data_IF_273599411878
#
_entry.id   IF_273599411878
#
_cell.length_a   1.000
_cell.length_b   1.000
_cell.length_c   1.000
_cell.angle_alpha   90.00
_cell.angle_beta   90.00
_cell.angle_gamma   90.00
#
_symmetry.space_group_name_H-M   'P 1'
#
loop_
_entity.id
_entity.type
_entity.pdbx_description
1 polymer ?
#
# COMPACT_ATOMS: atom_id res chain seq x y z
N UNK A 1 -30.78 -30.05 -36.94
CA UNK A 1 -30.90 -29.31 -36.06
C UNK A 1 -30.28 -27.49 -36.26
N UNK A 2 -30.72 -27.05 -35.21
CA UNK A 2 -31.12 -25.26 -35.30
C UNK A 2 -29.80 -24.69 -35.08
N UNK A 3 -29.05 -23.91 -36.08
CA UNK A 3 -27.58 -23.63 -35.79
C UNK A 3 -27.68 -22.99 -34.43
N UNK A 4 -26.76 -22.87 -33.69
CA UNK A 4 -25.84 -22.15 -32.67
C UNK A 4 -26.31 -20.81 -32.92
N UNK A 5 -26.85 -20.27 -31.70
CA UNK A 5 -26.79 -18.31 -32.61
C UNK A 5 -25.44 -18.32 -32.31
N UNK A 6 -24.71 -17.78 -32.98
CA UNK A 6 -23.64 -17.28 -33.18
C UNK A 6 -22.86 -15.85 -31.77
N UNK A 7 -21.90 -15.93 -31.22
CA UNK A 7 -21.98 -15.69 -29.66
C UNK A 7 -21.33 -14.46 -29.86
N UNK A 8 -20.87 -14.00 -31.19
CA UNK A 8 -19.31 -12.93 -30.66
C UNK A 8 -19.99 -11.92 -31.74
N UNK A 9 -21.59 -11.37 -32.04
CA UNK A 9 -22.06 -10.58 -32.81
C UNK A 9 -23.61 -10.18 -31.89
N UNK A 10 -24.37 -8.88 -31.83
CA UNK A 10 -25.57 -8.86 -31.10
C UNK A 10 -26.61 -9.20 -31.94
N UNK A 11 -27.45 -8.59 -33.03
CA UNK A 11 -28.24 -8.75 -34.33
C UNK A 11 -27.34 -8.72 -35.76
N UNK A 12 -27.98 -9.39 -36.47
CA UNK A 12 -27.47 -10.14 -37.74
C UNK A 12 -28.06 -8.81 -38.66
N UNK A 13 -29.09 -8.43 -38.43
CA UNK A 13 -29.34 -7.03 -38.98
C UNK A 13 -28.47 -5.65 -38.91
N UNK A 14 -28.61 -5.76 -37.70
CA UNK A 14 -27.70 -4.70 -36.73
C UNK A 14 -26.65 -4.78 -37.21
N UNK A 15 -25.58 -5.65 -37.44
CA UNK A 15 -24.51 -5.77 -38.28
C UNK A 15 -24.06 -5.39 -39.53
N UNK A 16 -25.48 -6.15 -40.21
CA UNK A 16 -25.35 -5.43 -41.70
C UNK A 16 -25.69 -4.03 -41.73
N UNK A 17 -26.48 -3.64 -41.03
CA UNK A 17 -26.76 -1.80 -41.21
C UNK A 17 -25.80 -1.10 -40.65
N UNK A 18 -25.16 -1.83 -39.57
CA UNK A 18 -23.67 -0.78 -39.51
C UNK A 18 -22.34 -0.79 -40.04
N UNK A 19 -22.39 -2.27 -40.93
CA UNK A 19 -21.46 -2.32 -42.35
C UNK A 19 -22.16 -1.65 -43.62
N UNK A 20 -23.10 -1.50 -43.64
CA UNK A 20 -23.45 -0.66 -44.74
C UNK A 20 -23.65 1.11 -44.47
N UNK A 21 -23.70 1.54 -43.12
CA UNK A 21 -23.62 2.57 -42.96
C UNK A 21 -21.74 3.40 -43.34
N UNK A 22 -21.17 2.63 -42.09
CA UNK A 22 -19.55 2.44 -42.58
C UNK A 22 -19.00 2.57 -43.88
N UNK A 23 -19.55 2.00 -44.66
CA UNK A 23 -19.50 1.85 -46.37
C UNK A 23 -19.65 3.02 -47.17
N UNK A 24 -20.63 3.69 -46.33
CA UNK A 24 -21.43 4.90 -47.11
C UNK A 24 -20.66 5.87 -47.02
N UNK A 25 -20.43 5.93 -45.54
CA UNK A 25 -19.41 6.58 -44.82
C UNK A 25 -18.10 7.39 -45.55
N UNK A 26 -17.21 5.88 -45.92
CA UNK A 26 -16.29 5.63 -46.37
C UNK A 26 -16.20 6.27 -47.88
N UNK A 27 -17.46 5.88 -48.56
CA UNK A 27 -17.55 6.08 -50.35
C UNK A 27 -17.19 5.10 -51.08
N UNK A 28 -17.39 3.87 -50.38
CA UNK A 28 -16.92 2.17 -51.25
C UNK A 28 -18.13 1.85 -51.55
N UNK A 29 -18.21 1.38 -52.68
CA UNK A 29 -19.54 0.43 -53.09
C UNK A 29 -19.16 -1.22 -52.36
N UNK A 30 -19.70 -1.61 -52.77
CA UNK A 30 -19.72 -3.54 -52.58
C UNK A 30 -18.42 -3.98 -53.05
N UNK A 31 -18.52 -3.57 -54.24
CA UNK A 31 -16.96 -4.14 -55.08
C UNK A 31 -15.91 -3.73 -54.78
N UNK A 32 -15.41 -2.72 -54.28
CA UNK A 32 -14.54 -1.54 -53.66
C UNK A 32 -14.05 -2.13 -51.99
N UNK A 33 -15.53 -2.48 -51.72
CA UNK A 33 -15.06 -3.31 -49.85
C UNK A 33 -14.79 -4.53 -50.09
N UNK A 34 -14.74 -5.62 -51.40
CA UNK A 34 -14.64 -6.90 -51.19
C UNK A 34 -12.84 -7.03 -51.34
N UNK A 35 -13.10 -8.10 -51.27
CA UNK A 35 -11.38 -8.74 -50.71
C UNK A 35 -11.23 -10.61 -51.09
N UNK A 36 -10.31 -10.99 -51.31
CA UNK A 36 -10.14 -12.36 -51.62
C UNK A 36 -10.60 -12.79 -49.79
N UNK A 37 -11.24 -13.74 -50.29
CA UNK A 37 -12.35 -14.55 -49.31
C UNK A 37 -13.13 -13.79 -48.79
N UNK A 38 -13.85 -12.63 -49.93
CA UNK A 38 -14.73 -11.71 -49.18
C UNK A 38 -16.00 -11.32 -50.30
N UNK A 39 -16.48 -11.85 -51.31
CA UNK A 39 -17.07 -11.35 -52.12
C UNK A 39 -17.96 -10.45 -51.89
N UNK A 40 -18.14 -9.52 -53.16
CA UNK A 40 -19.57 -8.31 -53.39
C UNK A 40 -20.87 -9.14 -52.84
N UNK A 41 -21.04 -10.20 -53.51
CA UNK A 41 -22.62 -10.97 -53.01
C UNK A 41 -22.52 -11.16 -51.88
N UNK A 42 -21.22 -12.05 -51.45
CA UNK A 42 -21.17 -11.99 -49.86
C UNK A 42 -21.45 -10.96 -48.94
N UNK A 43 -20.96 -9.79 -48.89
CA UNK A 43 -20.46 -8.16 -48.14
C UNK A 43 -22.43 -7.98 -48.25
N UNK A 44 -22.84 -7.82 -49.54
CA UNK A 44 -24.26 -7.84 -49.88
C UNK A 44 -25.18 -8.58 -48.75
N UNK A 45 -25.09 -10.10 -48.84
CA UNK A 45 -25.71 -10.76 -47.69
C UNK A 45 -25.36 -10.56 -46.22
N UNK A 46 -24.24 -10.12 -45.78
CA UNK A 46 -23.73 -9.35 -44.65
C UNK A 46 -25.03 -8.33 -44.33
N UNK A 47 -24.75 -6.92 -45.12
CA UNK A 47 -25.53 -5.78 -45.02
C UNK A 47 -27.09 -6.12 -44.95
N UNK A 48 -27.54 -7.30 -45.62
CA UNK A 48 -28.87 -7.94 -45.62
C UNK A 48 -29.49 -8.06 -44.56
N UNK A 49 -28.35 -8.93 -43.66
CA UNK A 49 -28.42 -9.60 -42.23
C UNK A 49 -29.10 -11.12 -42.63
N UNK A 50 -28.84 -11.51 -43.87
CA UNK A 50 -28.81 -13.13 -43.94
C UNK A 50 -27.53 -13.89 -43.82
N UNK A 51 -26.42 -13.00 -43.67
CA UNK A 51 -25.31 -13.85 -43.04
C UNK A 51 -25.08 -13.59 -41.92
N UNK A 52 -24.10 -13.97 -40.45
CA UNK A 52 -23.23 -13.88 -39.86
C UNK A 52 -21.89 -13.57 -40.68
N UNK A 53 -21.15 -12.73 -40.16
CA UNK A 53 -19.60 -12.68 -40.33
C UNK A 53 -18.99 -13.85 -39.49
N UNK A 54 -17.63 -13.87 -39.84
CA UNK A 54 -16.71 -14.47 -38.93
C UNK A 54 -16.10 -13.47 -38.16
N UNK A 55 -15.28 -13.28 -36.78
CA UNK A 55 -14.74 -12.61 -36.52
C UNK A 55 -13.31 -12.07 -37.05
N UNK A 56 -12.93 -12.66 -37.52
CA UNK A 56 -11.52 -12.02 -38.52
C UNK A 56 -12.07 -11.45 -39.43
N UNK A 57 -13.20 -12.11 -40.24
CA UNK A 57 -13.71 -11.21 -41.40
C UNK A 57 -14.29 -9.81 -41.32
N UNK A 58 -14.69 -9.19 -39.80
CA UNK A 58 -15.13 -8.19 -39.16
C UNK A 58 -14.43 -7.35 -39.09
N UNK A 59 -12.99 -7.99 -38.34
CA UNK A 59 -11.43 -7.33 -38.15
C UNK A 59 -11.03 -6.70 -40.01
N UNK A 60 -11.49 -7.12 -40.45
CA UNK A 60 -10.39 -7.35 -42.27
C UNK A 60 -11.77 -5.80 -42.87
N UNK A 61 -12.56 -5.90 -42.77
CA UNK A 61 -14.12 -5.03 -43.24
C UNK A 61 -13.74 -4.19 -41.76
N UNK A 62 -13.61 -4.03 -40.85
CA UNK A 62 -13.28 -2.83 -39.92
C UNK A 62 -12.09 -2.08 -40.32
N UNK A 63 -10.85 -2.64 -40.65
CA UNK A 63 -9.80 -2.09 -40.91
C UNK A 63 -9.85 -1.17 -42.49
N UNK A 64 -10.68 -1.34 -43.62
CA UNK A 64 -10.55 -1.23 -44.51
C UNK A 64 -11.42 0.44 -44.55
N UNK A 65 -12.87 0.09 -43.30
CA UNK A 65 -13.75 1.01 -43.40
C UNK A 65 -13.28 2.18 -42.20
N UNK A 66 -12.38 1.68 -41.59
CA UNK A 66 -11.42 2.42 -40.47
C UNK A 66 -12.15 2.76 -39.21
N UNK A 67 -12.98 1.50 -39.13
CA UNK A 67 -14.07 1.35 -37.90
C UNK A 67 -13.59 0.44 -37.18
N UNK A 68 -13.61 -0.26 -36.04
CA UNK A 68 -13.56 -1.64 -35.14
C UNK A 68 -14.25 -2.25 -35.24
N UNK A 69 -14.13 -3.69 -35.35
CA UNK A 69 -14.84 -4.78 -35.24
C UNK A 69 -15.61 -4.81 -34.45
N UNK A 70 -14.96 -4.28 -33.17
CA UNK A 70 -16.94 -4.00 -31.79
C UNK A 70 -17.82 -3.35 -32.33
N UNK A 71 -17.38 -2.61 -33.03
CA UNK A 71 -18.24 -1.03 -33.73
C UNK A 71 -19.05 -1.87 -34.56
N UNK A 72 -18.82 -2.96 -35.47
CA UNK A 72 -19.15 -3.83 -36.65
C UNK A 72 -20.35 -5.03 -35.80
N UNK A 73 -19.71 -5.54 -35.00
CA UNK A 73 -20.09 -6.88 -34.26
C UNK A 73 -20.87 -6.50 -33.09
N UNK A 74 -21.09 -5.15 -32.42
CA UNK A 74 -22.03 -4.79 -31.36
C UNK A 74 -22.79 -2.88 -30.75
N UNK A 75 -21.71 -2.63 -32.32
CA UNK A 75 -22.40 -1.21 -31.82
C UNK A 75 -21.51 -0.23 -30.85
N UNK A 76 -20.53 -1.27 -30.06
CA UNK A 76 -19.42 -0.76 -29.33
C UNK A 76 -18.53 -0.17 -30.05
N UNK A 77 -18.54 1.06 -30.17
CA UNK A 77 -17.11 1.92 -30.36
C UNK A 77 -16.06 1.36 -29.54
N UNK A 78 -14.85 1.03 -29.95
CA UNK A 78 -13.91 0.32 -29.48
C UNK A 78 -13.37 1.38 -28.10
N UNK A 79 -13.46 0.56 -27.13
CA UNK A 79 -13.24 1.54 -25.60
C UNK A 79 -12.12 2.22 -26.02
N UNK A 80 -12.28 3.36 -25.38
CA UNK A 80 -11.33 4.77 -25.96
C UNK A 80 -10.05 4.51 -25.47
N UNK A 81 -9.04 3.86 -25.88
CA UNK A 81 -7.89 3.61 -25.74
C UNK A 81 -7.04 3.81 -25.10
N UNK A 82 -7.68 4.60 -23.99
CA UNK A 82 -7.21 5.32 -22.76
C UNK A 82 -7.77 4.42 -21.59
N UNK A 83 -9.02 3.86 -21.88
CA UNK A 83 -9.31 2.38 -20.85
C UNK A 83 -8.79 1.89 -20.82
N UNK A 84 -7.85 1.16 -21.81
CA UNK A 84 -6.92 0.18 -22.23
C UNK A 84 -5.72 0.40 -21.93
N UNK A 85 -5.53 2.11 -21.64
CA UNK A 85 -4.04 2.99 -21.19
C UNK A 85 -3.79 2.47 -19.27
N UNK A 86 -5.21 3.01 -18.93
CA UNK A 86 -5.59 2.98 -17.45
C UNK A 86 -5.59 1.77 -16.88
N UNK A 87 -5.78 0.16 -17.49
CA UNK A 87 -6.01 -1.06 -16.86
C UNK A 87 -4.55 -1.04 -17.31
N UNK A 88 -3.77 -1.11 -18.11
CA UNK A 88 -2.52 -1.24 -18.16
C UNK A 88 -1.78 -0.51 -17.43
N UNK A 89 -2.24 0.63 -16.89
CA UNK A 89 -1.08 1.46 -15.69
C UNK A 89 -1.75 0.85 -14.63
N UNK A 90 -3.16 0.11 -14.24
CA UNK A 90 -3.42 -0.23 -13.20
C UNK A 90 -2.46 -1.55 -12.88
N UNK A 91 -2.34 -2.53 -14.05
CA UNK A 91 -1.45 -3.55 -13.72
C UNK A 91 0.01 -3.82 -13.69
N UNK A 92 0.21 -2.60 -14.09
CA UNK A 92 1.60 -2.21 -14.12
C UNK A 92 2.14 -1.86 -12.29
N UNK A 93 1.32 -0.55 -11.81
CA UNK A 93 1.35 -0.33 -10.62
C UNK A 93 0.90 -1.61 -9.61
N UNK A 94 0.12 -2.88 -9.73
CA UNK A 94 -0.15 -4.07 -9.30
C UNK A 94 1.12 -4.80 -9.22
N UNK A 95 2.17 -4.79 -10.79
CA UNK A 95 3.31 -5.56 -10.52
C UNK A 95 4.43 -5.14 -9.91
N UNK A 96 4.37 -3.50 -9.55
CA UNK A 96 5.03 -2.66 -8.65
C UNK A 96 6.61 -2.64 -9.59
N UNK A 97 5.76 -2.55 -11.34
CA UNK A 97 6.33 -1.58 -12.22
C UNK A 97 5.87 -0.56 -12.32
N UNK A 98 6.63 0.09 -11.25
CA UNK A 98 6.50 1.75 -10.53
C UNK A 98 6.76 2.65 -11.75
N UNK A 99 7.59 2.71 -12.54
CA UNK A 99 8.29 3.74 -13.74
C UNK A 99 7.20 3.68 -14.82
N UNK A 100 6.74 2.31 -15.57
CA UNK A 100 5.67 2.54 -16.30
C UNK A 100 4.33 2.47 -16.24
N UNK A 101 3.97 2.10 -15.06
CA UNK A 101 2.31 2.87 -14.41
C UNK A 101 2.44 4.37 -14.19
N UNK A 102 3.56 5.11 -13.59
CA UNK A 102 3.82 6.54 -14.18
C UNK A 102 3.31 7.02 -15.22
N UNK A 103 4.36 6.58 -16.57
CA UNK A 103 4.31 6.97 -17.42
C UNK A 103 2.74 6.60 -18.46
N UNK A 104 1.87 5.76 -18.19
CA UNK A 104 0.69 5.52 -18.74
C UNK A 104 -0.15 6.16 -17.89
N UNK A 105 0.14 6.44 -16.51
CA UNK A 105 -1.21 7.25 -15.88
C UNK A 105 -0.66 8.69 -16.53
N UNK A 106 -0.10 9.44 -16.60
CA UNK A 106 0.47 10.70 -17.02
C UNK A 106 0.47 10.62 -18.70
N UNK A 107 0.09 9.55 -19.56
CA UNK A 107 -0.29 9.15 -21.13
C UNK A 107 -1.72 9.85 -20.64
N UNK A 108 -2.17 8.90 -20.06
CA UNK A 108 -3.81 9.20 -19.77
C UNK A 108 -4.28 10.43 -19.25
N UNK A 109 -3.89 11.07 -18.65
CA UNK A 109 -4.05 12.59 -18.26
C UNK A 109 -3.67 12.99 -19.19
N UNK A 110 -2.73 13.39 -19.77
CA UNK A 110 -2.48 14.49 -20.63
C UNK A 110 -3.48 14.54 -22.18
N UNK A 111 -4.22 13.03 -22.38
CA UNK A 111 -5.09 12.69 -22.94
C UNK A 111 -6.13 13.25 -22.55
N UNK A 112 -6.65 13.59 -21.38
CA UNK A 112 -8.04 13.56 -20.55
C UNK A 112 -8.33 15.17 -21.01
N UNK A 113 -9.93 15.86 -21.51
CA UNK A 113 -10.07 16.93 -21.65
C UNK A 113 -10.84 17.76 -20.55
N UNK A 114 -11.70 16.54 -19.43
CA UNK A 114 -12.30 17.09 -18.68
C UNK A 114 -11.53 16.53 -17.30
N UNK A 115 -12.28 16.89 -15.76
CA UNK A 115 -12.58 16.50 -14.12
C UNK A 115 -12.45 15.35 -14.65
N UNK A 116 -13.76 14.62 -14.81
CA UNK A 116 -14.04 13.59 -14.75
C UNK A 116 -13.33 12.56 -15.40
N UNK A 117 -12.88 12.78 -16.52
CA UNK A 117 -12.07 12.19 -17.26
C UNK A 117 -10.61 11.76 -17.00
N UNK A 118 -10.24 13.06 -15.91
CA UNK A 118 -8.66 13.12 -15.28
C UNK A 118 -8.62 12.29 -14.29
N UNK A 119 -9.92 11.84 -13.56
CA UNK A 119 -9.84 11.35 -11.94
C UNK A 119 -8.91 10.07 -11.92
N UNK A 120 -8.90 8.70 -12.76
CA UNK A 120 -8.92 7.76 -13.04
C UNK A 120 -7.37 7.47 -13.29
N UNK A 121 -6.66 9.02 -13.74
CA UNK A 121 -5.48 8.95 -14.31
C UNK A 121 -4.42 9.60 -12.77
N UNK A 122 -4.97 10.51 -12.22
CA UNK A 122 -5.16 11.11 -10.44
C UNK A 122 -5.31 9.94 -9.70
N UNK A 123 -5.83 9.44 -9.95
CA UNK A 123 -6.28 8.09 -8.39
C UNK A 123 -5.08 7.51 -8.60
N UNK A 124 -4.55 7.21 -10.03
CA UNK A 124 -3.35 6.03 -10.13
C UNK A 124 -1.84 6.57 -9.81
N UNK A 125 -1.89 7.74 -9.69
CA UNK A 125 -0.87 8.84 -9.89
C UNK A 125 -0.48 8.79 -8.72
N UNK A 126 -1.62 9.68 -7.27
CA UNK A 126 -1.48 9.58 -5.92
C UNK A 126 -1.12 8.14 -5.29
N UNK A 127 -1.78 6.98 -5.66
CA UNK A 127 -1.40 5.77 -5.30
C UNK A 127 -0.17 5.53 -5.67
N UNK A 128 0.67 5.94 -6.47
CA UNK A 128 2.16 5.88 -7.33
C UNK A 128 2.67 6.73 -6.58
N UNK A 129 2.35 8.10 -6.03
CA UNK A 129 3.22 8.92 -5.25
C UNK A 129 3.00 8.49 -3.58
N UNK A 130 2.16 7.94 -3.44
CA UNK A 130 1.89 6.78 -2.11
C UNK A 130 3.28 6.22 -1.97
N UNK A 131 3.43 5.00 -3.05
CA UNK A 131 3.84 3.97 -2.82
C UNK A 131 5.82 4.46 -2.84
N UNK A 132 6.11 5.69 -3.12
CA UNK A 132 7.03 6.37 -3.44
C UNK A 132 7.31 6.96 -2.25
N UNK A 133 6.49 7.31 -1.14
CA UNK A 133 6.78 7.91 0.35
C UNK A 133 6.88 9.65 -0.18
N UNK A 134 5.54 9.87 -0.83
CA UNK A 134 5.72 11.47 -1.62
C UNK A 134 4.59 11.84 -0.82
N UNK A 135 4.02 11.16 0.48
CA UNK A 135 2.77 11.64 0.95
C UNK A 135 1.68 12.75 0.37
N UNK A 136 2.39 14.34 0.25
CA UNK A 136 1.97 15.46 0.24
C UNK A 136 1.30 15.47 -1.49
N UNK A 137 1.92 14.70 -2.49
CA UNK A 137 1.35 14.82 -4.06
C UNK A 137 0.50 13.83 -3.80
N UNK A 138 0.54 12.32 -3.00
CA UNK A 138 -0.31 11.49 -2.99
C UNK A 138 -2.00 12.15 -2.59
N UNK A 139 -2.24 12.55 -1.39
CA UNK A 139 -3.23 13.52 -1.01
C UNK A 139 -3.67 14.40 -2.15
N UNK A 140 -3.01 15.20 -2.82
CA UNK A 140 -3.25 16.34 -3.48
C UNK A 140 -3.92 15.77 -4.99
N UNK A 141 -3.63 14.50 -5.27
CA UNK A 141 -3.73 13.58 -6.27
C UNK A 141 -5.19 13.37 -6.11
N UNK A 142 -4.96 12.38 -5.01
CA UNK A 142 -6.28 11.47 -4.53
C UNK A 142 -7.68 12.48 -4.35
N UNK A 143 -7.13 13.58 -3.54
CA UNK A 143 -8.36 14.82 -3.52
C UNK A 143 -8.95 15.28 -5.13
N UNK A 144 -8.07 15.55 -5.61
CA UNK A 144 -8.33 16.37 -7.17
C UNK A 144 -8.93 15.36 -7.96
N UNK A 145 -8.40 13.72 -7.80
CA UNK A 145 -9.02 12.65 -8.07
C UNK A 145 -10.81 12.44 -7.99
N UNK A 146 -11.03 12.32 -6.13
CA UNK A 146 -12.19 12.61 -5.63
C UNK A 146 -13.08 13.33 -6.12
N UNK A 147 -12.94 14.70 -6.22
CA UNK A 147 -13.93 15.89 -7.23
C UNK A 147 -13.84 15.83 -8.01
N UNK A 148 -13.21 14.78 -9.31
CA UNK A 148 -13.65 14.74 -10.64
C UNK A 148 -14.61 13.91 -10.47
N UNK A 149 -14.68 12.60 -9.38
CA UNK A 149 -15.38 11.36 -9.35
C UNK A 149 -16.81 11.95 -8.90
N UNK A 150 -16.57 13.18 -8.34
CA UNK A 150 -18.20 13.80 -7.49
C UNK A 150 -18.61 12.64 -6.56
N UNK A 151 -17.20 11.87 -5.91
CA UNK A 151 -17.98 10.89 -5.25
C UNK A 151 -17.49 11.00 -3.89
N UNK A 152 -17.90 10.48 -2.69
CA UNK A 152 -17.31 10.61 -1.35
C UNK A 152 -16.56 9.48 -1.07
N UNK A 153 -15.19 9.42 -0.65
CA UNK A 153 -13.98 8.52 -0.28
C UNK A 153 -14.63 7.19 -0.30
N UNK A 154 -15.51 7.19 0.55
CA UNK A 154 -16.03 5.97 1.01
C UNK A 154 -16.56 4.94 -0.34
N UNK A 155 -16.88 5.53 -1.18
CA UNK A 155 -17.42 4.93 -2.55
C UNK A 155 -16.34 4.32 -3.27
N UNK A 156 -14.97 4.99 -2.89
CA UNK A 156 -13.79 4.22 -3.37
C UNK A 156 -12.66 4.22 -2.26
N UNK A 157 -12.86 2.20 -1.38
CA UNK A 157 -12.41 1.57 -0.58
C UNK A 157 -10.35 2.09 -0.95
N UNK A 158 -10.13 1.87 -2.71
CA UNK A 158 -8.68 1.93 -2.68
C UNK A 158 -8.19 3.37 -1.90
N UNK A 159 -8.50 3.70 -2.61
CA UNK A 159 -8.09 5.78 -2.68
C UNK A 159 -8.71 5.71 -1.19
N UNK A 160 -9.46 5.29 -0.52
CA UNK A 160 -9.33 5.96 1.03
C UNK A 160 -8.70 5.48 1.79
N UNK A 161 -8.21 3.82 1.72
CA UNK A 161 -6.85 3.26 2.51
C UNK A 161 -5.67 4.29 2.30
N UNK A 162 -5.48 4.21 0.57
CA UNK A 162 -4.20 5.65 0.75
C UNK A 162 -4.74 6.61 1.28
N UNK A 163 -5.33 7.28 0.77
CA UNK A 163 -5.59 8.50 1.24
C UNK A 163 -5.31 8.81 2.94
N UNK A 164 -6.36 7.61 3.61
CA UNK A 164 -5.84 7.79 5.47
C UNK A 164 -5.32 7.43 5.52
N UNK A 165 -3.91 6.38 4.96
CA UNK A 165 -2.67 5.93 5.22
C UNK A 165 -2.09 7.10 5.29
N UNK A 166 -1.87 8.38 4.42
CA UNK A 166 -1.16 9.37 4.13
C UNK A 166 -1.36 10.21 4.57
N UNK A 167 -2.55 10.53 5.03
CA UNK A 167 -3.21 11.59 6.46
C UNK A 167 -2.19 11.56 7.67
N UNK A 168 -1.99 9.85 8.16
CA UNK A 168 -1.53 9.24 9.13
C UNK A 168 -0.15 9.39 9.11
N UNK A 169 0.61 9.39 7.96
CA UNK A 169 1.98 9.65 7.59
C UNK A 169 2.47 11.03 7.91
N UNK A 170 1.65 11.95 7.16
CA UNK A 170 1.42 13.37 7.38
C UNK A 170 1.45 13.74 8.82
N UNK A 171 0.99 13.12 10.05
CA UNK A 171 0.59 13.63 11.36
C UNK A 171 -0.96 13.83 11.26
N UNK A 172 -1.60 13.95 10.00
CA UNK A 172 -2.54 14.70 9.83
C UNK A 172 -3.95 13.44 10.54
N UNK A 173 -3.53 12.98 11.69
CA UNK A 173 -4.61 11.57 12.31
C UNK A 173 -6.23 12.09 12.19
N UNK A 174 -6.53 12.77 12.44
CA UNK A 174 -7.79 13.62 12.42
C UNK A 174 -8.84 13.27 11.18
N UNK A 175 -7.57 13.91 9.79
CA UNK A 175 -8.04 13.89 8.76
C UNK A 175 -8.20 12.15 8.29
N UNK A 176 -7.03 11.08 8.94
CA UNK A 176 -7.61 9.92 8.80
C UNK A 176 -8.65 9.48 9.29
N UNK A 177 -8.81 9.58 10.46
CA UNK A 177 -9.72 8.84 11.19
C UNK A 177 -10.82 9.05 10.98
N UNK A 178 -11.64 10.38 10.05
CA UNK A 178 -12.32 11.40 9.31
C UNK A 178 -12.89 10.50 8.10
N UNK A 179 -11.84 9.98 7.77
CA UNK A 179 -11.40 9.12 5.97
C UNK A 179 -12.41 7.74 6.35
N UNK A 180 -11.90 7.04 7.43
CA UNK A 180 -11.86 5.64 7.72
C UNK A 180 -13.18 5.47 8.40
N UNK A 181 -13.69 6.56 8.91
CA UNK A 181 -14.49 6.63 9.73
C UNK A 181 -16.08 6.45 8.95
N UNK A 182 -16.07 7.45 7.66
CA UNK A 182 -16.90 7.41 6.53
C UNK A 182 -17.07 6.11 5.70
N UNK A 183 -15.68 5.09 5.77
CA UNK A 183 -15.75 3.93 4.94
C UNK A 183 -16.15 3.08 6.05
N UNK A 184 -16.21 2.55 7.04
CA UNK A 184 -16.69 2.17 8.20
C UNK A 184 -18.49 2.02 8.37
N UNK A 185 -18.68 3.42 8.11
CA UNK A 185 -20.48 3.59 8.33
C UNK A 185 -20.67 3.27 6.85
N UNK A 186 -20.25 3.60 5.82
CA UNK A 186 -20.50 3.24 4.54
C UNK A 186 -20.80 1.50 4.26
N UNK A 187 -19.23 0.71 4.95
CA UNK A 187 -19.52 -0.61 4.67
C UNK A 187 -20.10 -1.24 5.94
N UNK A 188 -20.94 -0.72 6.77
CA UNK A 188 -21.82 -1.21 7.88
C UNK A 188 -23.22 -0.95 7.01
N UNK A 189 -23.49 -0.18 6.77
CA UNK A 189 -24.57 0.94 5.61
C UNK A 189 -25.02 -0.39 4.52
N UNK A 190 -23.79 -0.82 3.68
CA UNK A 190 -23.63 -1.90 2.55
C UNK A 190 -24.14 -2.83 2.99
N UNK A 191 -23.71 -3.59 4.39
CA UNK A 191 -23.80 -4.97 4.79
C UNK A 191 -22.31 -5.61 4.31
N UNK A 192 -21.57 -4.93 3.80
CA UNK A 192 -20.40 -6.06 3.61
C UNK A 192 -19.14 -6.21 4.81
N UNK A 193 -18.94 -7.58 5.04
CA UNK A 193 -18.23 -7.87 6.41
C UNK A 193 -16.84 -7.51 6.39
N UNK A 194 -16.75 -7.94 4.72
CA UNK A 194 -15.24 -7.67 4.48
C UNK A 194 -14.45 -6.15 4.72
N UNK A 195 -15.30 -5.64 3.81
CA UNK A 195 -14.96 -3.99 4.12
C UNK A 195 -14.79 -3.73 5.72
N UNK A 196 -16.07 -3.67 6.46
CA UNK A 196 -16.45 -3.54 7.73
C UNK A 196 -14.94 -4.18 8.41
N UNK A 197 -14.39 -4.94 8.32
CA UNK A 197 -13.33 -5.54 8.96
C UNK A 197 -12.08 -4.90 8.41
N UNK A 198 -12.01 -4.37 7.05
CA UNK A 198 -10.71 -3.86 6.40
C UNK A 198 -10.62 -2.37 7.47
N UNK A 199 -11.83 -1.53 7.30
CA UNK A 199 -11.91 -0.17 7.70
C UNK A 199 -12.20 -0.42 8.91
N UNK A 200 -12.46 -1.36 10.10
CA UNK A 200 -12.26 -0.89 11.33
C UNK A 200 -11.00 -1.00 11.88
N UNK A 201 -10.27 -2.22 11.39
CA UNK A 201 -8.86 -2.57 11.36
C UNK A 201 -7.88 -0.74 11.45
N UNK A 202 -8.06 -0.62 10.32
CA UNK A 202 -7.11 0.98 9.90
C UNK A 202 -7.77 2.02 10.75
N UNK A 203 -9.18 2.10 10.98
CA UNK A 203 -8.99 3.38 12.05
C UNK A 203 -8.53 2.60 13.50
N UNK A 204 -9.16 1.84 13.76
CA UNK A 204 -8.24 1.38 14.91
C UNK A 204 -6.90 1.81 15.16
N UNK A 205 -5.72 1.28 14.60
CA UNK A 205 -4.43 2.25 14.45
C UNK A 205 -4.97 3.29 14.27
N UNK A 206 -5.76 4.00 13.27
CA UNK A 206 -5.33 5.35 13.65
C UNK A 206 -6.06 6.41 15.05
N UNK A 207 -6.71 5.66 15.91
CA UNK A 207 -7.39 5.79 17.01
C UNK A 207 -6.24 5.47 18.24
N UNK A 208 -5.76 4.37 18.05
CA UNK A 208 -4.55 4.08 18.78
C UNK A 208 -3.66 5.40 18.81
N UNK A 209 -3.09 5.53 17.30
CA UNK A 209 -2.07 6.44 17.28
C UNK A 209 -2.38 7.90 17.65
N UNK A 210 -4.00 8.19 17.90
CA UNK A 210 -4.40 9.13 18.73
C UNK A 210 -4.33 9.25 19.81
N UNK A 211 -4.23 8.42 20.79
CA UNK A 211 -4.58 7.53 21.83
C UNK A 211 -6.12 7.30 22.16
N UNK A 212 -6.56 7.44 21.43
CA UNK A 212 -8.10 7.06 21.49
C UNK A 212 -8.46 5.24 22.07
N UNK A 213 -7.75 4.53 22.64
CA UNK A 213 -7.84 3.67 23.18
C UNK A 213 -9.49 2.49 23.21
N UNK A 214 -9.87 3.21 24.01
CA UNK A 214 -11.53 2.69 24.26
C UNK A 214 -12.22 3.46 22.45
N UNK A 215 -12.21 4.07 22.43
CA UNK A 215 -12.74 3.61 20.63
C UNK A 215 -12.00 2.54 19.81
N UNK A 216 -11.27 2.48 19.80
CA UNK A 216 -10.17 1.44 18.74
C UNK A 216 -10.64 -0.42 19.46
N UNK A 217 -10.55 -0.26 21.06
CA UNK A 217 -10.89 -1.43 21.79
C UNK A 217 -12.80 -1.90 20.79
N UNK A 218 -13.64 -1.03 21.10
CA UNK A 218 -15.61 -0.71 21.22
C UNK A 218 -15.12 -1.34 19.51
N UNK A 219 -14.49 -0.79 18.65
CA UNK A 219 -14.67 -0.92 17.38
C UNK A 219 -13.79 -2.46 16.71
N UNK A 220 -12.95 -2.86 17.10
CA UNK A 220 -12.12 -4.06 16.48
C UNK A 220 -12.77 -5.20 17.68
N UNK A 221 -13.43 -4.67 18.80
CA UNK A 221 -14.20 -5.93 19.24
C UNK A 221 -15.35 -6.18 18.23
N UNK A 222 -15.97 -5.07 18.07
CA UNK A 222 -17.45 -5.33 16.59
C UNK A 222 -16.64 -6.08 15.04
N UNK A 223 -15.86 -5.55 14.94
CA UNK A 223 -14.75 -6.24 13.74
C UNK A 223 -14.39 -8.08 13.64
N UNK A 224 -13.78 -7.60 15.33
CA UNK A 224 -13.57 -9.39 15.70
C UNK A 224 -15.08 -9.92 15.78
N UNK A 225 -15.73 -10.00 15.88
CA UNK A 225 -17.22 -10.47 15.78
C UNK A 225 -17.80 -10.86 14.47
N UNK A 226 -17.91 -9.82 13.61
CA UNK A 226 -18.47 -9.49 12.24
C UNK A 226 -17.30 -10.11 11.34
N UNK A 227 -16.45 -10.14 11.96
CA UNK A 227 -14.63 -11.02 11.12
C UNK A 227 -15.05 -12.55 11.66
N UNK A 228 -15.54 -12.87 12.90
CA UNK A 228 -15.98 -14.53 13.21
C UNK A 228 -16.17 -15.45 11.74
N UNK A 229 -17.28 -15.39 11.17
CA UNK A 229 -17.78 -16.15 10.32
C UNK A 229 -17.25 -16.20 8.77
N UNK A 230 -16.24 -15.34 8.45
CA UNK A 230 -15.02 -14.93 7.06
C UNK A 230 -13.92 -15.96 7.66
N UNK A 231 -13.72 -17.08 6.53
CA UNK A 231 -13.13 -17.99 6.33
C UNK A 231 -11.98 -17.79 5.52
N UNK A 232 -11.38 -16.51 5.17
CA UNK A 232 -10.65 -16.03 4.93
C UNK A 232 -9.04 -16.08 5.83
N UNK A 233 -7.98 -16.73 6.02
CA UNK A 233 -7.32 -16.62 6.83
C UNK A 233 -6.33 -15.16 6.66
N UNK A 234 -6.66 -14.29 5.84
CA UNK A 234 -5.68 -13.46 6.00
C UNK A 234 -6.68 -12.19 7.07
N UNK A 235 -7.80 -12.17 6.42
CA UNK A 235 -8.73 -11.50 7.62
C UNK A 235 -8.93 -11.70 8.99
N UNK A 236 -8.13 -13.00 9.59
CA UNK A 236 -7.98 -13.47 11.14
C UNK A 236 -6.95 -12.90 11.18
N UNK A 237 -5.73 -13.09 10.63
CA UNK A 237 -5.03 -12.39 10.61
C UNK A 237 -4.48 -11.20 11.24
N UNK A 238 -5.20 -10.32 10.15
CA UNK A 238 -5.53 -8.49 10.45
C UNK A 238 -6.35 -8.45 11.85
N UNK A 239 -7.49 -9.09 11.92
CA UNK A 239 -7.85 -9.08 13.13
C UNK A 239 -7.38 -9.33 14.72
N UNK A 240 -6.42 -10.22 14.66
CA UNK A 240 -5.81 -10.74 15.85
C UNK A 240 -4.42 -9.89 16.00
N UNK A 241 -3.69 -9.50 14.86
CA UNK A 241 -2.37 -8.46 14.72
C UNK A 241 -2.92 -6.65 15.01
N UNK A 242 -4.55 -6.79 14.92
CA UNK A 242 -4.33 -5.58 15.58
C UNK A 242 -5.36 -5.38 17.37
N UNK A 243 -5.56 -6.55 17.42
CA UNK A 243 -5.82 -6.74 18.72
C UNK A 243 -4.73 -7.10 19.66
N UNK A 244 -3.64 -7.67 18.97
CA UNK A 244 -2.09 -7.81 19.74
C UNK A 244 -1.73 -6.18 19.92
N UNK A 245 -1.37 -5.86 18.65
CA UNK A 245 -1.22 -4.06 18.75
C UNK A 245 -1.92 -3.49 19.89
N UNK A 246 -3.67 -3.34 19.34
CA UNK A 246 -4.04 -2.48 20.97
C UNK A 246 -3.75 -3.06 22.44
N UNK A 247 -3.68 -4.09 22.75
CA UNK A 247 -3.08 -5.21 23.97
C UNK A 247 -2.03 -4.58 24.20
N UNK A 248 -0.95 -4.12 23.29
CA UNK A 248 0.66 -3.88 23.53
C UNK A 248 0.76 -2.28 23.50
N UNK A 249 0.01 -1.27 22.92
CA UNK A 249 -0.57 -0.20 23.61
C UNK A 249 -1.04 0.04 24.71
N UNK A 250 -1.64 -0.56 25.21
CA UNK A 250 -2.49 -0.67 26.44
C UNK A 250 -1.56 -0.94 27.96
N UNK A 251 -0.56 -1.69 27.15
CA UNK A 251 0.27 -2.10 28.32
C UNK A 251 -0.16 -3.70 28.49
N UNK A 252 -1.49 -4.11 28.08
CA UNK A 252 -1.64 -5.66 28.39
C UNK A 252 -0.55 -6.58 27.48
N UNK A 253 0.55 -6.63 27.91
CA UNK A 253 1.73 -7.11 27.35
C UNK A 253 1.01 -9.17 27.52
N UNK A 254 0.53 -9.53 28.12
CA UNK A 254 -0.03 -10.96 27.85
C UNK A 254 -1.25 -10.92 27.11
N UNK A 255 -1.83 -10.27 26.96
CA UNK A 255 -3.20 -10.33 25.84
C UNK A 255 -2.37 -10.12 24.47
N UNK A 256 -1.37 -9.16 24.18
CA UNK A 256 -0.89 -8.71 23.11
C UNK A 256 -0.27 -10.29 22.70
N UNK A 257 0.33 -10.94 23.44
CA UNK A 257 1.00 -12.34 23.54
C UNK A 257 0.17 -13.24 22.91
N UNK A 258 -0.60 -13.51 23.09
CA UNK A 258 -2.02 -13.99 22.78
C UNK A 258 -2.32 -14.16 21.64
N UNK A 259 -2.77 -12.65 21.71
CA UNK A 259 -3.67 -12.38 19.97
C UNK A 259 -2.31 -12.76 19.12
N UNK A 260 -0.97 -11.92 19.07
CA UNK A 260 0.16 -12.38 18.32
C UNK A 260 0.60 -13.79 17.84
N UNK A 261 0.29 -14.41 19.22
CA UNK A 261 0.60 -16.45 18.56
C UNK A 261 -1.02 -16.87 18.18
N UNK A 262 -1.76 -16.26 17.99
CA UNK A 262 -2.56 -16.86 17.17
C UNK A 262 -2.75 -16.53 15.67
N UNK A 263 -2.52 -15.14 15.58
CA UNK A 263 -1.68 -14.55 14.34
C UNK A 263 -1.26 -15.57 13.26
N UNK A 264 0.23 -15.52 14.37
CA UNK A 264 1.23 -17.14 13.80
C UNK A 264 0.78 -18.34 13.26
N UNK A 265 0.10 -18.84 14.48
CA UNK A 265 -0.62 -19.72 14.35
C UNK A 265 -1.17 -20.04 12.82
N UNK A 266 -2.30 -18.87 12.46
CA UNK A 266 -2.67 -19.03 11.07
C UNK A 266 -2.11 -18.66 10.26
N UNK A 267 -1.08 -18.21 10.64
CA UNK A 267 0.05 -17.79 8.84
C UNK A 267 0.48 -19.49 9.11
N UNK A 268 1.36 -19.79 9.75
CA UNK A 268 1.78 -21.20 9.53
C UNK A 268 1.19 -22.35 9.03
N UNK A 269 -0.50 -21.86 8.52
CA UNK A 269 -1.37 -22.66 7.83
C UNK A 269 -1.22 -22.31 6.45
N UNK A 270 -0.38 -20.87 6.31
CA UNK A 270 -0.79 -20.51 4.59
C UNK A 270 0.85 -20.05 4.46
N UNK A 271 0.85 -20.20 2.72
CA UNK A 271 2.05 -20.14 2.28
C UNK A 271 2.71 -18.63 2.53
N UNK A 272 2.88 -17.79 2.72
CA UNK A 272 2.81 -16.92 3.08
C UNK A 272 3.71 -16.41 4.46
N UNK A 273 5.69 -16.63 3.65
CA UNK A 273 6.91 -16.69 4.26
C UNK A 273 6.98 -15.37 5.01
N UNK A 274 6.70 -14.02 4.30
CA UNK A 274 6.45 -13.00 4.35
C UNK A 274 5.91 -12.59 5.58
N UNK A 275 4.80 -12.84 5.79
CA UNK A 275 3.58 -12.41 6.92
C UNK A 275 4.20 -13.42 8.12
N UNK A 276 4.56 -14.62 8.07
CA UNK A 276 4.75 -15.59 8.99
C UNK A 276 6.09 -14.69 9.55
N UNK A 277 7.44 -14.51 8.75
CA UNK A 277 8.55 -13.79 9.62
C UNK A 277 7.97 -12.43 10.34
N UNK A 278 6.74 -11.65 9.92
CA UNK A 278 6.42 -10.66 10.54
C UNK A 278 5.85 -10.92 11.54
N UNK A 279 5.74 -11.75 11.52
CA UNK A 279 4.95 -12.31 12.84
C UNK A 279 5.46 -12.77 13.95
N UNK A 280 6.44 -13.52 13.98
CA UNK A 280 7.57 -13.87 14.44
C UNK A 280 8.30 -12.82 15.24
N UNK A 281 8.35 -12.22 14.21
CA UNK A 281 9.66 -10.54 15.14
C UNK A 281 8.16 -9.86 15.79
N UNK A 282 7.09 -9.62 15.53
CA UNK A 282 5.89 -9.04 16.23
C UNK A 282 5.88 -9.63 17.77
N UNK A 283 5.97 -11.17 17.96
CA UNK A 283 5.96 -12.08 18.98
C UNK A 283 7.71 -12.13 19.98
N UNK A 284 8.32 -11.98 18.99
CA UNK A 284 9.63 -11.59 19.86
C UNK A 284 10.08 -10.07 20.29
N UNK A 285 9.28 -9.30 19.97
CA UNK A 285 8.94 -8.13 20.43
C UNK A 285 8.80 -8.20 22.05
N UNK A 286 7.32 -8.54 21.79
CA UNK A 286 6.87 -8.52 23.05
C UNK A 286 7.03 -9.52 24.25
N UNK A 287 7.49 -10.57 23.16
CA UNK A 287 8.93 -11.76 24.55
C UNK A 287 9.78 -10.96 24.84
N UNK A 288 10.40 -10.01 24.42
CA UNK A 288 11.83 -9.06 24.93
C UNK A 288 11.41 -7.98 26.52
N UNK A 289 9.80 -7.72 25.91
CA UNK A 289 8.78 -6.92 26.66
C UNK A 289 8.84 -7.22 28.12
N UNK A 290 8.38 -9.11 28.07
CA UNK A 290 8.33 -9.61 29.38
C UNK A 290 9.71 -10.20 29.75
N UNK A 291 10.58 -9.77 29.40
CA UNK A 291 11.71 -10.28 29.85
C UNK A 291 12.23 -11.15 29.13
N UNK A 292 11.92 -12.40 28.84
CA UNK A 292 12.41 -13.49 27.79
C UNK A 292 13.21 -13.70 26.56
N UNK A 293 13.88 -13.10 26.75
CA UNK A 293 14.92 -13.27 26.00
C UNK A 293 15.93 -14.09 24.99
N UNK A 294 15.57 -15.20 25.23
CA UNK A 294 16.15 -16.53 25.15
C UNK A 294 14.42 -16.82 23.86
N UNK A 295 13.69 -16.66 24.52
CA UNK A 295 12.55 -17.32 23.55
C UNK A 295 12.27 -16.64 22.36
N UNK A 296 12.39 -14.98 22.30
CA UNK A 296 12.49 -13.86 21.64
C UNK A 296 13.64 -14.28 20.72
N UNK A 297 14.51 -14.65 20.66
CA UNK A 297 15.58 -15.37 20.07
C UNK A 297 15.52 -16.25 18.96
N UNK A 298 15.14 -17.12 19.63
CA UNK A 298 14.45 -18.67 19.50
C UNK A 298 13.58 -17.76 18.16
N UNK A 299 12.69 -17.44 18.11
CA UNK A 299 11.00 -17.21 17.36
C UNK A 299 12.17 -15.99 16.21
N UNK A 300 12.92 -14.89 16.83
CA UNK A 300 14.07 -14.79 15.87
C UNK A 300 14.50 -15.32 14.41
N UNK A 301 15.15 -16.62 15.27
CA UNK A 301 16.16 -17.57 14.62
C UNK A 301 14.89 -18.75 13.49
N UNK A 302 13.71 -18.81 14.02
CA UNK A 302 12.84 -19.20 13.38
C UNK A 302 12.30 -18.52 12.44
N UNK A 303 12.03 -17.26 12.37
CA UNK A 303 11.52 -16.24 11.50
C UNK A 303 12.39 -15.72 10.03
N UNK A 304 14.17 -15.77 10.42
CA UNK A 304 14.60 -15.43 9.82
C UNK A 304 14.98 -15.67 8.07
N UNK A 305 14.75 -16.87 8.01
CA UNK A 305 15.04 -17.87 6.62
C UNK A 305 13.60 -17.63 5.83
N UNK A 306 12.80 -16.81 6.46
CA UNK A 306 11.41 -17.15 6.04
C UNK A 306 11.64 -15.67 5.12
N UNK A 307 12.22 -14.55 5.58
CA UNK A 307 12.22 -13.45 5.04
C UNK A 307 13.51 -13.03 4.18
N UNK A 308 14.87 -13.92 4.60
CA UNK A 308 15.95 -13.54 4.32
C UNK A 308 16.37 -13.09 2.65
N UNK A 309 15.25 -13.95 2.13
CA UNK A 309 15.60 -13.97 0.56
C UNK A 309 14.59 -13.11 -0.14
N UNK A 310 13.69 -12.93 0.59
CA UNK A 310 12.40 -12.34 -0.24
C UNK A 310 11.77 -10.88 1.05
N UNK A 311 12.67 -10.45 1.40
CA UNK A 311 12.37 -9.04 2.66
C UNK A 311 13.11 -7.95 1.94
N UNK A 312 12.62 -6.63 1.81
CA UNK A 312 13.98 -5.69 1.29
C UNK A 312 14.87 -5.44 1.94
N UNK A 313 15.80 -4.90 2.13
CA UNK A 313 16.96 -4.59 2.79
C UNK A 313 16.48 -3.70 4.25
N UNK A 314 15.27 -3.08 3.88
CA UNK A 314 15.11 -1.90 5.40
C UNK A 314 14.02 -3.75 5.96
N UNK A 315 13.03 -4.66 5.93
CA UNK A 315 12.67 -5.38 6.29
C UNK A 315 13.63 -6.38 7.11
N UNK A 316 14.59 -6.66 6.32
CA UNK A 316 15.99 -7.38 7.19
C UNK A 316 16.21 -6.93 8.12
N UNK A 317 17.16 -5.49 8.12
CA UNK A 317 17.04 -4.68 8.87
C UNK A 317 16.81 -4.48 10.04
N UNK A 318 15.01 -4.37 9.82
CA UNK A 318 14.38 -3.99 11.23
C UNK A 318 14.36 -5.39 12.16
N UNK A 319 14.12 -6.91 11.36
CA UNK A 319 14.26 -7.98 11.97
C UNK A 319 15.59 -8.15 12.06
N UNK A 320 16.42 -7.23 12.21
CA UNK A 320 17.97 -7.93 12.75
C UNK A 320 18.42 -7.25 13.87
N UNK A 321 17.69 -5.78 13.89
CA UNK A 321 17.57 -5.18 14.97
C UNK A 321 16.75 -5.86 16.13
N UNK A 322 16.07 -6.27 16.16
CA UNK A 322 14.81 -7.04 17.39
C UNK A 322 15.90 -8.26 17.67
N UNK A 323 16.89 -9.19 16.83
CA UNK A 323 17.42 -9.85 17.28
C UNK A 323 18.74 -9.63 18.41
N UNK A 324 19.40 -8.69 17.66
CA UNK A 324 19.95 -7.38 18.20
C UNK A 324 19.94 -6.90 19.99
N UNK A 325 18.59 -6.73 19.92
CA UNK A 325 18.06 -6.38 21.25
C UNK A 325 17.97 -7.80 21.93
N UNK A 326 17.21 -8.80 21.53
CA UNK A 326 17.22 -10.16 22.06
C UNK A 326 18.93 -10.26 22.68
N UNK A 327 19.91 -10.18 21.88
CA UNK A 327 21.53 -10.37 22.46
C UNK A 327 21.68 -9.88 23.14
N UNK A 328 21.38 -8.18 23.48
CA UNK A 328 21.82 -7.43 23.53
C UNK A 328 21.02 -7.47 25.29
N UNK A 329 20.43 -7.78 25.44
CA UNK A 329 19.57 -8.31 27.10
C UNK A 329 19.88 -9.60 27.34
N UNK A 330 20.90 -10.38 26.43
CA UNK A 330 21.41 -12.04 27.30
C UNK A 330 22.75 -11.68 27.32
N UNK A 331 23.05 -10.13 27.15
CA UNK A 331 25.00 -9.74 27.19
C UNK A 331 25.91 -10.27 26.24
N UNK A 332 25.36 -10.64 25.04
CA UNK A 332 25.85 -11.42 24.17
C UNK A 332 26.51 -10.17 23.51
N UNK A 333 27.41 -9.74 23.75
CA UNK A 333 27.76 -8.06 23.11
C UNK A 333 28.32 -8.39 21.95
N UNK A 334 29.52 -8.92 21.98
CA UNK A 334 29.92 -8.97 20.59
C UNK A 334 29.09 -9.31 19.16
N UNK A 335 28.43 -10.70 19.58
CA UNK A 335 27.03 -10.68 18.34
C UNK A 335 26.03 -9.58 18.10
N UNK A 336 25.49 -9.05 19.00
CA UNK A 336 25.33 -7.88 18.45
C UNK A 336 25.65 -6.59 17.95
N UNK A 337 27.33 -6.72 18.18
CA UNK A 337 27.95 -5.73 17.75
C UNK A 337 28.14 -6.23 16.32
N UNK A 338 28.12 -7.77 15.82
CA UNK A 338 28.11 -8.36 14.43
C UNK A 338 27.25 -7.91 13.98
N UNK A 339 25.51 -7.97 14.58
CA UNK A 339 24.68 -7.66 13.60
C UNK A 339 24.29 -6.24 13.22
N UNK A 340 24.85 -5.57 14.30
CA UNK A 340 24.82 -3.84 13.60
C UNK A 340 25.87 -3.94 12.77
N UNK A 341 26.79 -4.56 12.57
CA UNK A 341 27.88 -4.27 11.20
C UNK A 341 27.12 -4.82 9.99
N UNK A 342 25.97 -5.91 10.01
CA UNK A 342 25.67 -6.52 9.21
C UNK A 342 23.97 -5.83 8.69
N UNK A 343 23.57 -4.54 9.26
CA UNK A 343 22.21 -4.24 9.09
C UNK A 343 23.19 -2.70 8.27
N UNK A 344 24.43 -2.44 9.03
CA UNK A 344 24.56 -1.28 8.06
C UNK A 344 25.23 -1.51 6.86
N UNK A 345 25.83 -2.78 6.32
CA UNK A 345 25.43 -3.30 5.04
C UNK A 345 24.06 -3.29 4.18
N UNK A 346 23.03 -3.27 5.12
CA UNK A 346 21.87 -3.72 4.72
C UNK A 346 21.06 -1.83 4.37
N UNK A 347 21.43 -0.98 4.62
CA UNK A 347 21.20 0.33 4.68
C UNK A 347 21.69 1.17 3.25
N UNK A 348 23.22 0.34 2.70
CA UNK A 348 23.67 0.94 2.19
C UNK A 348 23.00 2.12 0.77
N UNK A 349 21.82 1.35 0.25
CA UNK A 349 20.85 2.00 -0.84
C UNK A 349 19.49 2.66 -0.38
N UNK A 350 19.31 2.37 1.40
CA UNK A 350 18.25 3.33 2.22
C UNK A 350 18.27 4.65 2.00
N UNK A 351 16.54 4.84 2.02
CA UNK A 351 16.40 5.85 2.24
C UNK A 351 16.69 6.61 3.11
N UNK A 352 17.63 8.32 3.45
CA UNK A 352 18.13 8.50 4.73
C UNK A 352 17.30 9.10 6.40
N UNK A 353 15.98 8.80 5.75
CA UNK A 353 15.17 9.11 6.86
C UNK A 353 14.85 7.02 7.88
N UNK A 354 14.96 6.33 6.87
CA UNK A 354 14.78 5.11 7.17
C UNK A 354 16.22 4.71 7.80
N UNK A 355 17.51 4.94 7.57
CA UNK A 355 18.53 4.51 7.71
C UNK A 355 18.75 4.94 8.92
N UNK A 356 18.88 6.34 9.48
CA UNK A 356 18.77 7.36 10.07
C UNK A 356 17.97 7.03 11.12
N UNK A 357 16.66 6.30 10.90
CA UNK A 357 16.35 5.37 12.41
C UNK A 357 16.56 4.41 12.69
N UNK A 358 17.01 3.55 11.70
CA UNK A 358 17.73 2.63 12.27
C UNK A 358 19.14 2.54 13.19
N UNK A 359 20.01 3.69 12.72
CA UNK A 359 20.89 3.63 13.19
C UNK A 359 20.81 4.36 14.86
N UNK A 360 19.87 5.06 14.82
CA UNK A 360 19.10 5.67 16.40
C UNK A 360 18.60 4.44 17.25
N UNK A 361 17.93 3.27 16.35
CA UNK A 361 17.63 2.09 17.45
C UNK A 361 19.18 1.25 17.81
N UNK A 362 19.97 1.12 17.16
CA UNK A 362 20.73 0.33 17.55
C UNK A 362 21.63 1.00 18.63
N UNK A 363 22.00 2.66 17.87
CA UNK A 363 22.47 3.59 19.38
C UNK A 363 21.70 3.40 20.84
N UNK A 364 20.18 2.80 21.27
CA UNK A 364 19.68 2.72 21.85
C UNK A 364 20.03 1.43 22.34
N UNK A 365 20.21 0.10 21.61
CA UNK A 365 20.91 -1.33 21.86
C UNK A 365 22.34 -0.78 22.29
N UNK A 366 22.92 -0.44 22.25
CA UNK A 366 24.37 -0.21 22.54
C UNK A 366 24.48 0.70 23.93
N UNK A 367 23.84 1.86 24.10
CA UNK A 367 23.28 2.38 25.50
C UNK A 367 23.22 1.48 26.36
N UNK A 368 21.79 0.85 25.79
CA UNK A 368 21.60 0.15 26.89
C UNK A 368 22.37 -1.57 27.39
N UNK A 369 23.41 -1.76 26.62
CA UNK A 369 24.44 -2.45 26.85
C UNK A 369 26.15 -1.73 27.95
N UNK A 370 25.49 -0.64 27.83
CA UNK A 370 26.43 0.66 28.12
C UNK A 370 28.05 0.55 27.55
N UNK A 371 27.65 0.25 26.24
CA UNK A 371 29.02 0.48 25.33
C UNK A 371 28.41 2.27 25.07
N UNK A 372 28.87 2.86 25.47
CA UNK A 372 28.57 4.47 25.41
C UNK A 372 29.31 4.74 23.87
N UNK A 373 30.27 4.50 23.53
CA UNK A 373 31.32 4.93 22.90
C UNK A 373 30.40 4.20 21.29
N UNK A 374 30.36 3.37 21.16
CA UNK A 374 29.46 2.90 19.93
C UNK A 374 27.90 3.62 19.75
N UNK A 375 27.42 3.66 20.86
CA UNK A 375 26.14 4.06 20.89
C UNK A 375 25.98 5.60 20.21
N UNK A 376 27.00 6.70 21.02
CA UNK A 376 26.98 7.99 21.11
C UNK A 376 27.83 7.91 19.22
N UNK A 377 28.25 7.38 18.54
CA UNK A 377 28.90 7.05 17.20
C UNK A 377 27.51 6.52 15.97
N UNK A 378 26.57 5.67 17.21
CA UNK A 378 25.38 5.44 16.35
C UNK A 378 24.67 6.84 16.18
N UNK A 379 24.29 7.36 17.37
CA UNK A 379 23.45 8.52 17.85
C UNK A 379 23.63 9.32 16.69
N UNK A 380 25.13 10.07 16.25
CA UNK A 380 25.63 10.95 16.24
C UNK A 380 25.61 10.37 14.02
N UNK A 381 25.79 9.50 13.79
CA UNK A 381 25.32 9.25 12.83
C UNK A 381 23.90 9.15 11.69
N UNK A 382 22.79 8.76 12.62
CA UNK A 382 20.98 8.80 12.82
C UNK A 382 21.06 10.17 12.43
N UNK A 383 21.71 11.31 13.38
CA UNK A 383 21.35 12.60 13.62
C UNK A 383 21.60 13.44 11.81
N UNK A 384 22.86 12.69 11.28
CA UNK A 384 23.69 13.10 10.27
C UNK A 384 22.80 12.91 8.92
N UNK A 385 22.12 11.30 8.74
CA UNK A 385 21.11 11.07 8.12
C UNK A 385 19.69 11.68 7.98
N UNK A 386 19.48 11.77 9.19
CA UNK A 386 17.66 12.66 9.65
C UNK A 386 17.92 14.09 9.88
N UNK A 387 18.91 14.68 9.75
CA UNK A 387 19.15 16.49 9.70
C UNK A 387 19.18 16.78 7.63
N UNK A 388 19.66 15.61 7.03
CA UNK A 388 19.47 15.97 5.46
C UNK A 388 17.89 15.79 5.44
N UNK A 389 17.10 15.50 5.73
CA UNK A 389 15.11 14.91 5.76
C UNK A 389 15.20 16.42 6.62
N UNK A 390 13.28 16.50 6.40
CA UNK A 390 12.63 17.34 6.94
C UNK A 390 12.93 17.03 8.37
N UNK A 391 12.34 18.17 9.10
CA UNK A 391 12.87 17.84 10.39
C UNK A 391 11.14 16.71 10.86
N UNK A 392 11.89 15.84 11.51
CA UNK A 392 10.46 14.72 11.80
C UNK A 392 10.92 14.32 13.29
N UNK A 393 9.82 13.13 13.55
CA UNK A 393 9.88 12.52 14.81
C UNK A 393 10.99 12.05 15.89
N UNK A 394 11.92 11.07 14.40
CA UNK A 394 12.52 10.09 15.08
C UNK A 394 14.20 11.17 15.22
N UNK A 395 14.28 12.46 14.82
CA UNK A 395 15.41 13.41 14.99
C UNK A 395 15.04 13.89 16.29
N UNK A 396 14.43 14.08 16.77
CA UNK A 396 13.82 14.52 18.03
C UNK A 396 14.15 13.72 18.93
N UNK A 397 13.60 12.12 18.71
CA UNK A 397 14.05 11.81 20.03
C UNK A 397 15.48 11.08 19.89
N UNK A 398 16.53 10.88 18.78
CA UNK A 398 17.51 11.00 18.97
C UNK A 398 18.40 11.90 19.23
N UNK A 399 17.53 13.33 19.30
CA UNK A 399 18.68 14.30 19.93
C UNK A 399 18.23 13.66 21.54
N UNK A 400 16.65 13.48 22.25
CA UNK A 400 16.83 13.08 23.71
C UNK A 400 17.47 12.32 24.05
N UNK A 401 17.53 11.11 23.20
CA UNK A 401 18.66 9.94 23.42
C UNK A 401 19.80 10.47 23.46
N UNK A 402 20.62 10.81 23.22
CA UNK A 402 21.82 11.50 22.70
C UNK A 402 22.55 12.41 24.07
N UNK A 403 21.58 13.05 24.60
CA UNK A 403 21.18 14.14 25.54
C UNK A 403 21.20 13.56 26.84
N UNK A 404 20.74 12.89 27.14
CA UNK A 404 20.67 11.62 28.04
C UNK A 404 21.38 11.20 28.48
N UNK A 405 22.05 10.38 27.09
CA UNK A 405 23.62 10.25 27.50
C UNK A 405 24.44 11.04 27.44
N UNK A 406 24.67 11.92 27.16
CA UNK A 406 25.85 12.85 27.28
C UNK A 406 25.50 13.24 28.94
N UNK A 407 24.30 13.52 29.26
CA UNK A 407 24.27 13.98 30.76
C UNK A 407 25.02 13.04 31.75
N UNK A 408 24.50 11.64 31.56
CA UNK A 408 24.70 10.78 32.10
C UNK A 408 26.25 10.48 32.26
N UNK A 409 26.95 10.78 31.27
CA UNK A 409 28.79 11.34 31.23
C UNK A 409 29.22 12.39 32.03
N UNK A 410 28.28 13.30 31.97
CA UNK A 410 28.69 14.46 32.94
C UNK A 410 28.68 15.26 31.68
N UNK A 411 28.65 15.62 30.99
CA UNK A 411 28.78 16.34 29.55
C UNK A 411 27.67 17.90 29.24
N UNK A 412 26.82 18.08 30.82
CA UNK A 412 25.87 18.52 30.41
C UNK A 412 25.66 20.22 29.89
N UNK A 413 26.70 20.60 29.51
CA UNK A 413 26.48 21.88 28.21
C UNK A 413 26.38 20.91 26.58
N UNK A 414 26.92 19.90 26.71
CA UNK A 414 26.60 19.32 25.03
C UNK A 414 24.87 18.76 25.33
N UNK A 415 24.61 18.03 26.49
CA UNK A 415 23.72 17.37 26.78
C UNK A 415 22.30 18.61 26.71
N UNK A 416 22.70 19.43 26.76
CA UNK A 416 21.98 20.90 27.11
C UNK A 416 21.71 21.34 25.65
N UNK A 417 22.46 21.29 24.65
CA UNK A 417 22.61 21.78 23.34
C UNK A 417 21.75 21.26 22.76
N UNK A 418 21.70 19.44 22.90
CA UNK A 418 20.48 18.54 22.11
C UNK A 418 19.17 18.62 22.58
N UNK A 419 19.41 18.51 24.22
CA UNK A 419 17.90 18.47 24.50
C UNK A 419 17.05 20.21 23.87
N UNK A 420 17.78 20.68 24.10
CA UNK A 420 17.55 22.69 23.29
C UNK A 420 16.76 22.24 22.02
N UNK A 421 17.88 21.44 20.93
CA UNK A 421 17.44 21.10 19.50
C UNK A 421 16.00 20.14 19.66
N UNK A 422 16.00 19.61 20.48
CA UNK A 422 14.94 18.59 20.51
C UNK A 422 13.38 19.21 21.06
N UNK A 423 13.80 20.17 21.87
CA UNK A 423 12.13 21.16 22.37
C UNK A 423 11.73 22.01 21.47
N UNK A 424 13.23 22.89 20.86
CA UNK A 424 12.83 23.04 19.85
C UNK A 424 11.71 23.05 18.53
N UNK A 425 12.78 22.00 18.59
CA UNK A 425 12.02 21.21 17.01
C UNK A 425 10.91 20.63 17.53
N UNK A 426 10.19 19.88 18.78
CA UNK A 426 9.07 19.76 18.99
C UNK A 426 7.76 20.65 18.93
N UNK A 427 8.15 21.95 18.97
CA UNK A 427 7.81 23.11 19.39
C UNK A 427 7.12 23.76 17.46
N UNK A 428 8.15 23.43 17.02
CA UNK A 428 8.14 23.83 15.23
C UNK A 428 7.50 22.89 15.01
N UNK A 429 7.09 21.54 14.96
CA UNK A 429 6.33 20.51 14.45
C UNK A 429 4.69 20.46 15.29
N UNK A 430 4.57 20.99 16.53
CA UNK A 430 3.56 21.05 17.42
C UNK A 430 2.54 22.37 16.63
N UNK A 431 3.25 23.63 16.04
CA UNK A 431 2.91 24.86 15.40
C UNK A 431 2.14 24.58 14.34
N UNK A 432 3.07 22.95 13.61
CA UNK A 432 1.82 23.19 11.96
C UNK A 432 0.94 21.85 12.11
N UNK A 433 0.55 21.66 13.26
CA UNK A 433 -1.03 20.97 13.34
C UNK A 433 -1.32 21.25 14.02
N UNK A 434 -2.72 22.44 13.43
CA UNK A 434 -3.81 23.40 14.29
C UNK A 434 -4.33 22.18 14.52
N UNK A 435 -5.09 22.04 15.77
CA UNK A 435 -5.65 21.85 16.28
C UNK A 435 -7.22 21.34 15.46
#
# INVERSE_FOLDING_TARGET
MPRQKSTHVDDPKAVGARLKAAREQSGLSQRQLAFPGCSPAYISRIEAGDRIPSLQLLRELGRRLGVSEDYLATGSQRRDGREDTLVEAELALRLDELELAERLYTEALDRATTERERAPALAGLGQLAFRRGEPREAVAQIEEALRGYRADVSEHPALAETLGRTYAMLGETQASISVFDRCVAAAEKNGDPVQIVRFAVLLGYALMDAGNFRRAEELLGRALEVGRDLRDPIVRVHLYWSQSKLHGEQNDIEAATRYARKALEVLELTEDSYRTARAHQLLAHLELDRGRAEEALTLLEEGWPLLASSGSPIDRAQFRIEEARALAKLGREEEAAGLAMEISGLLADADPNDTGRIYGLLGEIFADLGDRERARELYELAIDFLERVHPNRYLIEVYAQLADLLENEGHKQEAYAYMKKAVGMQQAVAAKSPA
#
